data_IF_107437768334
#
_entry.id   IF_107437768334
#
_cell.length_a   1.000
_cell.length_b   1.000
_cell.length_c   1.000
_cell.angle_alpha   90.00
_cell.angle_beta   90.00
_cell.angle_gamma   90.00
#
_symmetry.space_group_name_H-M   'P 1'
#
loop_
_entity.id
_entity.type
_entity.pdbx_description
1 polymer ?
#
# COMPACT_ATOMS: atom_id res chain seq x y z
N UNK A 1 -0.09 -1.02 33.37
CA UNK A 1 -0.20 0.27 31.97
C UNK A 1 -0.39 0.42 30.56
N UNK A 2 -1.60 1.16 30.35
CA UNK A 2 -1.82 1.06 29.19
C UNK A 2 -1.33 1.72 27.88
N UNK A 3 -0.82 1.21 27.12
CA UNK A 3 -0.02 1.69 25.75
C UNK A 3 -1.14 2.85 25.15
N UNK A 4 -1.16 4.12 24.90
CA UNK A 4 -1.83 4.60 24.58
C UNK A 4 -1.82 5.08 22.63
N UNK A 5 -2.71 5.13 21.94
CA UNK A 5 -2.74 5.30 20.42
C UNK A 5 -2.57 6.03 20.57
N UNK A 6 -1.55 6.89 19.57
CA UNK A 6 -0.87 7.72 19.03
C UNK A 6 0.07 7.53 17.65
N UNK A 7 -0.86 7.31 16.57
CA UNK A 7 -0.08 7.38 15.36
C UNK A 7 -0.72 8.80 14.77
N UNK A 8 -0.10 9.71 15.49
CA UNK A 8 -0.52 11.08 14.77
C UNK A 8 -0.62 11.65 13.48
N UNK A 9 -1.84 11.90 12.76
CA UNK A 9 -1.86 12.11 11.41
C UNK A 9 -0.77 12.77 10.99
N UNK A 10 0.41 13.73 11.74
CA UNK A 10 1.21 14.73 11.65
C UNK A 10 2.22 14.42 10.64
N UNK A 11 2.36 12.97 9.58
CA UNK A 11 3.64 12.98 8.94
C UNK A 11 2.89 11.94 7.63
N UNK A 12 1.36 12.32 7.66
CA UNK A 12 0.90 11.69 5.94
C UNK A 12 0.79 12.66 5.29
N UNK A 13 1.41 12.88 4.16
CA UNK A 13 1.55 14.19 3.21
C UNK A 13 -0.22 13.56 2.44
N UNK A 14 -1.11 13.83 2.65
CA UNK A 14 -2.61 13.73 1.88
C UNK A 14 -1.96 13.80 0.39
N UNK A 15 -1.45 12.39 0.17
CA UNK A 15 -1.26 12.01 -1.07
C UNK A 15 -2.43 11.86 -2.03
N UNK A 16 -2.88 12.85 -3.14
CA UNK A 16 -4.34 12.59 -3.99
C UNK A 16 -4.45 11.79 -4.69
N UNK A 17 -5.71 11.12 -4.33
CA UNK A 17 -6.51 10.14 -5.52
C UNK A 17 -5.95 10.52 -6.38
N UNK A 18 -5.11 9.54 -6.85
CA UNK A 18 -4.85 9.30 -8.71
C UNK A 18 -4.69 8.02 -9.17
N UNK A 19 -4.82 7.63 -10.28
CA UNK A 19 -4.35 6.32 -11.05
C UNK A 19 -2.85 6.83 -11.37
N UNK A 20 -2.30 6.09 -10.86
CA UNK A 20 -0.74 5.73 -11.24
C UNK A 20 -0.66 4.89 -12.23
N UNK A 21 -0.58 4.97 -13.55
CA UNK A 21 -0.94 4.25 -14.99
C UNK A 21 0.69 3.94 -14.81
N UNK A 22 1.16 2.64 -13.65
CA UNK A 22 2.34 1.76 -13.80
C UNK A 22 2.35 1.20 -15.48
N UNK A 23 3.31 1.75 -16.30
CA UNK A 23 3.71 1.07 -17.54
C UNK A 23 4.18 -0.24 -17.59
N UNK A 24 3.70 -1.16 -18.49
CA UNK A 24 4.24 -2.51 -18.64
C UNK A 24 5.68 -3.31 -18.24
N UNK A 25 6.59 -2.27 -17.82
CA UNK A 25 7.47 -2.55 -17.21
C UNK A 25 8.03 -2.76 -15.73
N UNK A 26 7.00 -2.33 -15.02
CA UNK A 26 7.00 -2.13 -13.59
C UNK A 26 6.96 -3.63 -13.11
N UNK A 27 6.99 -4.00 -11.93
CA UNK A 27 7.06 -5.21 -10.82
C UNK A 27 7.10 -4.34 -9.39
N UNK A 28 5.85 -4.94 -8.54
CA UNK A 28 5.26 -4.46 -7.22
C UNK A 28 5.68 -5.34 -6.28
N UNK A 29 6.79 -5.70 -5.71
CA UNK A 29 6.99 -5.77 -4.77
C UNK A 29 6.48 -5.66 -3.44
N UNK A 30 5.98 -6.53 -2.74
CA UNK A 30 4.76 -6.54 -1.39
C UNK A 30 6.04 -6.88 -0.23
N UNK A 31 6.25 -6.57 0.81
CA UNK A 31 7.41 -7.07 2.20
C UNK A 31 6.45 -6.68 3.20
N UNK A 32 6.50 -7.73 4.53
CA UNK A 32 6.61 -7.07 5.30
C UNK A 32 4.91 -6.55 5.46
N UNK A 33 4.03 -7.18 5.13
CA UNK A 33 2.64 -7.59 5.12
C UNK A 33 2.25 -7.85 6.90
N UNK A 34 1.41 -7.17 7.20
CA UNK A 34 0.73 -7.58 8.32
C UNK A 34 -1.04 -6.83 8.67
N UNK A 35 -1.88 -7.47 8.99
CA UNK A 35 -2.97 -7.42 9.37
C UNK A 35 -3.20 -6.43 10.59
N UNK A 36 -3.37 -5.53 10.64
CA UNK A 36 -4.22 -4.67 11.64
C UNK A 36 -5.31 -4.82 12.15
N UNK A 37 -5.86 -5.46 11.61
CA UNK A 37 -7.37 -6.10 11.80
C UNK A 37 -8.15 -7.37 10.71
N UNK A 38 -8.78 -8.32 11.43
CA UNK A 38 -9.27 -9.21 10.72
C UNK A 38 -10.86 -9.80 11.11
N UNK A 39 -11.26 -10.21 10.46
CA UNK A 39 -12.51 -10.98 10.53
C UNK A 39 -13.50 -11.35 9.75
N UNK A 40 -15.03 -11.94 10.22
CA UNK A 40 -15.36 -12.71 8.56
C UNK A 40 -15.70 -12.39 7.40
N UNK A 41 -16.09 -10.68 7.61
CA UNK A 41 -16.70 -9.82 6.94
C UNK A 41 -15.23 -8.79 5.96
N UNK A 42 -14.17 -8.28 6.91
CA UNK A 42 -13.42 -7.44 6.91
C UNK A 42 -11.69 -7.92 7.16
N UNK A 43 -10.96 -7.13 6.66
CA UNK A 43 -9.44 -7.15 6.90
C UNK A 43 -8.64 -5.67 6.39
N UNK A 44 -8.08 -5.12 7.42
CA UNK A 44 -7.22 -4.47 7.36
C UNK A 44 -5.44 -4.60 7.14
N UNK A 45 -5.03 -4.29 6.26
CA UNK A 45 -3.59 -4.89 5.59
C UNK A 45 -2.68 -3.80 5.34
N UNK A 46 -1.72 -3.82 6.21
CA UNK A 46 -0.65 -2.82 5.72
C UNK A 46 1.06 -3.66 5.03
N UNK A 47 1.82 -2.94 4.60
CA UNK A 47 2.73 -3.62 3.23
C UNK A 47 3.34 -2.59 3.03
N UNK A 48 5.06 -2.81 3.13
CA UNK A 48 5.93 -2.41 2.32
C UNK A 48 5.83 -2.43 0.91
N UNK A 49 6.22 -1.00 -0.03
CA UNK A 49 6.24 -1.53 -1.62
C UNK A 49 7.59 -0.80 -2.03
N UNK A 50 8.22 -1.82 -2.68
CA UNK A 50 8.98 -1.46 -4.49
C UNK A 50 8.92 -1.94 -5.23
N UNK A 51 8.82 -0.95 -5.92
CA UNK A 51 8.66 -0.75 -7.15
C UNK A 51 9.82 -0.84 -8.00
N UNK A 52 9.78 -1.60 -8.93
CA UNK A 52 11.24 -1.87 -9.66
C UNK A 52 10.77 -1.55 -11.50
N UNK A 53 11.37 -1.00 -12.04
CA UNK A 53 11.29 -0.97 -13.48
C UNK A 53 12.31 -1.45 -14.40
N UNK A 54 11.88 -1.78 -15.61
CA UNK A 54 13.19 -2.23 -16.29
C UNK A 54 13.17 -1.22 -17.61
N UNK A 55 12.41 -0.90 -17.71
CA UNK A 55 12.12 0.72 -19.03
C UNK A 55 13.58 1.60 -19.13
N UNK A 56 14.15 1.45 -19.94
CA UNK A 56 15.35 2.55 -20.49
C UNK A 56 16.51 1.27 -20.34
N UNK A 57 16.56 -0.05 -20.61
CA UNK A 57 17.56 -0.89 -20.37
C UNK A 57 18.79 -1.04 -19.32
N UNK A 58 17.99 -0.38 -18.27
CA UNK A 58 18.37 -0.76 -16.93
C UNK A 58 17.44 -0.90 -16.05
N UNK A 59 17.54 -1.94 -15.44
CA UNK A 59 16.77 -2.26 -14.52
C UNK A 59 17.13 -1.53 -12.73
N UNK A 60 16.20 -0.94 -12.38
CA UNK A 60 16.11 -0.44 -11.03
C UNK A 60 15.22 -0.57 -9.76
N UNK A 61 15.23 -0.06 -8.54
CA UNK A 61 14.21 0.75 -8.11
C UNK A 61 14.08 2.31 -8.25
N UNK A 62 12.00 1.80 -8.79
CA UNK A 62 12.25 3.31 -9.10
C UNK A 62 10.71 4.01 -8.06
N UNK A 63 10.60 3.47 -7.03
CA UNK A 63 10.24 3.56 -6.04
C UNK A 63 9.85 2.87 -4.77
N UNK A 64 9.92 3.78 -3.39
CA UNK A 64 8.79 2.78 -2.42
C UNK A 64 8.16 3.20 -1.81
N UNK A 65 7.52 2.56 -0.97
CA UNK A 65 6.61 3.42 -0.15
C UNK A 65 6.01 2.07 0.90
N UNK A 66 4.50 2.45 1.12
CA UNK A 66 3.39 1.52 1.70
C UNK A 66 2.45 1.22 1.14
N UNK A 67 1.63 -0.04 1.43
CA UNK A 67 0.03 0.32 0.85
C UNK A 67 -0.27 0.16 2.44
N UNK A 68 -1.72 0.41 1.99
CA UNK A 68 -2.62 0.01 3.37
C UNK A 68 -4.18 -0.67 2.49
N UNK A 69 -4.62 -1.48 3.11
CA UNK A 69 -5.58 -2.28 2.20
C UNK A 69 -6.69 -2.53 3.03
N UNK A 70 -7.88 -2.33 2.63
CA UNK A 70 -9.08 -2.85 3.30
C UNK A 70 -10.14 -3.58 2.41
N UNK A 71 -10.12 -4.75 3.13
CA UNK A 71 -10.88 -5.96 2.08
C UNK A 71 -12.16 -6.18 2.90
N UNK A 72 -13.23 -6.24 1.73
CA UNK A 72 -14.28 -6.29 1.95
C UNK A 72 -14.49 -8.26 1.94
N UNK A 73 -15.78 -8.56 2.23
CA UNK A 73 -16.13 -9.85 1.51
C UNK A 73 -17.25 -9.44 0.51
N UNK A 74 -17.10 -9.99 -0.76
CA UNK A 74 -18.21 -9.85 -1.58
C UNK A 74 -18.66 -10.91 -2.71
N UNK A 75 -19.57 -11.74 -2.62
CA UNK A 75 -19.82 -12.73 -3.58
C UNK A 75 -18.90 -13.90 -3.07
N UNK A 76 -18.44 -14.03 -1.72
CA UNK A 76 -17.49 -15.19 -1.23
C UNK A 76 -15.64 -14.97 -1.09
N UNK A 77 -15.76 -13.85 -1.66
CA UNK A 77 -14.17 -13.46 -2.51
C UNK A 77 -13.95 -12.34 -1.29
N UNK A 78 -12.54 -11.86 -1.17
CA UNK A 78 -12.49 -10.77 -0.72
C UNK A 78 -12.13 -9.59 -1.68
N UNK A 79 -12.79 -8.47 -1.49
CA UNK A 79 -12.43 -7.29 -2.61
C UNK A 79 -11.93 -6.44 -1.62
N UNK A 80 -11.00 -5.54 -2.62
CA UNK A 80 -10.15 -3.95 -2.35
C UNK A 80 -11.42 -3.49 -2.01
N UNK A 81 -11.54 -2.77 -1.22
CA UNK A 81 -12.88 -1.99 -0.46
C UNK A 81 -12.27 -0.54 -0.57
N UNK A 82 -10.86 -0.37 -0.01
CA UNK A 82 -10.23 0.68 0.14
C UNK A 82 -8.33 0.53 0.04
N UNK A 83 -8.21 1.54 -0.70
CA UNK A 83 -6.44 1.33 -1.01
C UNK A 83 -5.49 2.54 -0.91
N UNK A 84 -5.02 2.76 0.15
CA UNK A 84 -4.14 4.01 0.02
C UNK A 84 -2.41 3.04 -0.59
N UNK A 85 -2.14 4.28 -0.82
CA UNK A 85 -0.83 4.27 -1.53
C UNK A 85 -0.21 5.14 -1.45
N UNK A 86 1.02 5.06 -0.32
CA UNK A 86 2.33 5.88 0.31
C UNK A 86 3.34 5.86 -0.93
N UNK A 87 3.63 6.54 -1.41
CA UNK A 87 5.64 6.56 -2.00
C UNK A 87 6.46 8.06 -0.80
N UNK A 88 7.76 6.61 -0.64
CA UNK A 88 8.64 7.65 0.06
C UNK A 88 9.28 9.11 -1.03
N UNK A 89 8.90 8.34 -1.97
CA UNK A 89 9.54 9.66 -3.08
C UNK A 89 8.53 10.84 -3.52
N UNK A 90 9.61 12.14 -2.86
CA UNK A 90 8.30 13.11 -3.30
C UNK A 90 8.38 13.25 -4.61
N UNK A 91 7.56 13.27 -5.63
CA UNK A 91 7.28 14.01 -6.84
C UNK A 91 6.63 15.40 -7.18
#
# INVERSE_FOLDING_TARGET
>A
MKAAPGWGSAHLAAIRPGKVALGPAGRRNLANAVFHSADADTALVHAYLMLTSNAGGGGGVVATGFYTVGLERAGGERRIAELFLGTDNAW
#
